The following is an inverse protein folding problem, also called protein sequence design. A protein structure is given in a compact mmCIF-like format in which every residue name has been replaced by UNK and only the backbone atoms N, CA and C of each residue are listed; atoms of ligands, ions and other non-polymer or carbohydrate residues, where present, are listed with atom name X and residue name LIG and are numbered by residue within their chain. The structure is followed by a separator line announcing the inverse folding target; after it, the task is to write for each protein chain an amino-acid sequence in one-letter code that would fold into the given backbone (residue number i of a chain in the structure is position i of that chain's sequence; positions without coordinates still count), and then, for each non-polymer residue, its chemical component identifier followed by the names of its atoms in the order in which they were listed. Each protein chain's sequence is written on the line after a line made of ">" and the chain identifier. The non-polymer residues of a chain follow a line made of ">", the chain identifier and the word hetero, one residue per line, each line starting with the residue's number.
data_IF_764620749350
#
_entry.id   IF_764620749350
#
_cell.length_a   1.000
_cell.length_b   1.000
_cell.length_c   1.000
_cell.angle_alpha   90.00
_cell.angle_beta   90.00
_cell.angle_gamma   90.00
#
_symmetry.space_group_name_H-M   'P 1'
#
loop_
_entity.id
_entity.type
_entity.pdbx_description
1 polymer ?
#
# COMPACT_ATOMS: atom_id res chain seq x y z
N UNK A 1 -21.72 4.58 4.79
CA UNK A 1 -20.61 4.11 3.70
C UNK A 1 -19.64 2.47 4.71
N UNK A 2 -19.93 2.01 3.27
CA UNK A 2 -19.22 0.33 3.73
C UNK A 2 -18.12 0.48 4.13
N UNK A 3 -17.51 -0.65 5.05
CA UNK A 3 -16.13 -0.50 5.49
C UNK A 3 -15.59 -0.99 4.73
N UNK A 4 -15.70 -2.07 3.22
CA UNK A 4 -14.41 -1.89 2.18
C UNK A 4 -14.44 -1.04 1.50
N UNK A 5 -15.25 0.11 1.48
CA UNK A 5 -14.65 1.35 0.65
C UNK A 5 -13.88 2.16 1.18
N UNK A 6 -14.32 2.16 2.51
CA UNK A 6 -13.07 2.81 3.56
C UNK A 6 -11.98 2.08 3.52
N UNK A 7 -11.69 0.99 3.74
CA UNK A 7 -10.87 0.35 3.84
C UNK A 7 -9.63 0.06 2.51
N UNK A 8 -10.24 0.03 0.98
CA UNK A 8 -9.84 0.08 -0.02
C UNK A 8 -9.35 1.54 -0.17
N UNK A 9 -9.80 2.99 -0.08
CA UNK A 9 -9.80 3.88 -0.03
C UNK A 9 -8.19 4.40 1.12
N UNK A 10 -8.33 4.06 2.24
CA UNK A 10 -7.24 4.06 2.81
C UNK A 10 -5.63 3.22 2.60
N UNK A 11 -6.40 2.03 2.08
CA UNK A 11 -5.30 1.46 1.80
C UNK A 11 -4.59 2.08 0.19
N UNK A 12 -5.19 2.43 -0.27
CA UNK A 12 -4.73 3.51 -2.08
C UNK A 12 -4.05 4.41 -1.74
N UNK A 13 -4.70 4.98 -0.45
CA UNK A 13 -3.84 6.59 0.34
C UNK A 13 -2.77 5.96 0.90
N UNK A 14 -2.64 5.10 1.69
CA UNK A 14 -1.54 4.43 2.34
C UNK A 14 -0.42 4.11 1.41
N UNK A 15 -0.70 2.78 0.41
CA UNK A 15 0.06 2.39 -1.04
C UNK A 15 0.70 3.61 -1.63
N UNK A 16 0.34 4.89 -1.83
CA UNK A 16 0.74 6.05 -2.75
C UNK A 16 1.72 6.89 -1.64
N UNK A 17 1.27 6.88 -0.68
CA UNK A 17 2.40 7.38 0.54
C UNK A 17 3.27 6.92 0.64
N UNK A 18 3.16 5.11 0.62
CA UNK A 18 4.60 4.57 1.21
C UNK A 18 5.38 4.70 -0.07
N UNK A 19 4.83 4.29 -1.33
CA UNK A 19 5.61 4.46 -2.52
C UNK A 19 6.66 5.91 -3.05
N UNK A 20 5.99 7.04 -2.32
CA UNK A 20 6.34 8.47 -2.67
C UNK A 20 7.63 8.45 -1.70
N UNK A 21 7.46 7.95 -0.29
CA UNK A 21 7.95 7.57 0.67
C UNK A 21 9.56 6.70 0.72
N UNK A 22 9.40 5.73 -0.06
CA UNK A 22 10.21 4.76 -0.65
C UNK A 22 11.25 5.21 -1.68
N UNK A 23 10.91 5.78 -2.77
CA UNK A 23 11.43 6.20 -4.15
C UNK A 23 11.86 7.64 -3.86
N UNK A 24 11.79 8.19 -2.50
CA UNK A 24 12.63 9.56 -2.37
C UNK A 24 12.16 10.39 -3.23
N UNK A 25 10.41 10.57 -3.88
CA UNK A 25 9.79 11.10 -4.25
C UNK A 25 9.33 12.89 -3.75
N UNK A 26 9.56 12.68 -2.61
CA UNK A 26 9.41 14.20 -1.72
C UNK A 26 10.30 15.59 -2.24
N UNK A 27 11.37 15.11 -2.93
CA UNK A 27 12.32 16.05 -3.45
C UNK A 27 11.76 17.08 -4.57
N UNK A 28 11.00 16.49 -5.98
CA UNK A 28 11.35 17.64 -7.17
C UNK A 28 9.98 18.07 -7.27
N UNK A 29 9.99 19.32 -7.35
CA UNK A 29 8.84 20.01 -8.43
C UNK A 29 9.04 19.33 -9.66
N UNK A 30 7.86 19.80 -10.63
CA UNK A 30 7.51 19.43 -11.47
C UNK A 30 8.90 19.65 -13.08
N UNK A 31 9.55 19.87 -12.41
CA UNK A 31 10.91 20.45 -13.44
C UNK A 31 12.19 20.37 -12.79
N UNK A 32 12.33 19.73 -12.26
CA UNK A 32 13.99 19.21 -11.60
C UNK A 32 14.07 18.17 -12.67
N UNK A 33 15.52 18.51 -13.34
CA UNK A 33 15.81 18.00 -14.37
C UNK A 33 16.96 16.64 -13.75
N UNK A 34 16.54 16.10 -12.41
CA UNK A 34 17.52 15.19 -11.47
C UNK A 34 16.39 13.88 -11.68
N UNK A 35 15.18 13.90 -11.77
CA UNK A 35 14.63 12.47 -12.14
C UNK A 35 14.67 11.93 -13.02
N UNK A 36 16.33 12.10 -13.78
CA UNK A 36 16.19 11.30 -15.13
C UNK A 36 17.55 10.51 -15.41
N UNK A 37 18.10 10.27 -14.31
CA UNK A 37 19.75 9.21 -14.34
C UNK A 37 19.16 7.47 -13.66
N UNK A 38 18.24 7.70 -12.97
CA UNK A 38 18.58 6.42 -11.60
C UNK A 38 18.37 4.98 -12.17
N UNK A 39 16.80 4.91 -12.85
CA UNK A 39 15.63 3.79 -13.07
C UNK A 39 15.43 3.24 -14.40
N UNK A 40 15.68 3.59 -15.39
CA UNK A 40 15.66 2.44 -16.92
C UNK A 40 14.19 2.54 -16.93
N UNK A 41 13.43 3.19 -16.35
CA UNK A 41 11.99 2.87 -16.70
C UNK A 41 10.85 3.93 -16.80
N UNK A 42 10.77 3.87 -18.16
CA UNK A 42 9.80 4.66 -18.92
C UNK A 42 8.78 5.95 -17.79
N UNK A 43 9.43 7.62 -18.06
CA UNK A 43 8.75 8.59 -17.50
C UNK A 43 7.44 8.65 -17.32
N UNK A 44 6.68 8.20 -16.34
CA UNK A 44 5.34 8.62 -16.22
C UNK A 44 5.85 9.94 -15.23
N UNK A 45 5.15 10.75 -16.33
CA UNK A 45 4.06 12.17 -15.67
C UNK A 45 3.32 12.53 -14.64
N UNK A 46 3.57 11.99 -13.48
CA UNK A 46 2.67 11.51 -12.80
C UNK A 46 2.66 13.06 -12.66
N UNK A 47 1.22 13.48 -12.52
CA UNK A 47 0.38 14.78 -12.26
C UNK A 47 -0.49 15.23 -10.79
N UNK A 48 -0.34 14.11 -10.43
CA UNK A 48 -0.64 14.38 -8.20
C UNK A 48 0.69 15.25 -7.81
N UNK A 49 0.16 16.09 -6.87
CA UNK A 49 1.14 16.88 -6.09
C UNK A 49 1.70 15.72 -4.94
N UNK A 50 3.18 15.97 -4.26
CA UNK A 50 3.83 14.90 -3.72
C UNK A 50 2.99 14.92 -2.58
N UNK A 51 2.23 13.62 -1.74
CA UNK A 51 1.37 13.77 -0.53
C UNK A 51 2.28 14.48 0.38
N UNK A 52 1.46 15.07 1.40
CA UNK A 52 2.18 15.62 2.50
C UNK A 52 2.70 14.71 3.71
N UNK A 53 4.03 15.14 3.52
CA UNK A 53 4.73 14.01 4.83
C UNK A 53 3.89 13.58 5.81
N UNK A 54 2.90 14.61 5.87
CA UNK A 54 2.22 13.96 7.59
C UNK A 54 0.83 13.98 7.23
N UNK A 55 0.15 12.66 6.59
CA UNK A 55 -0.59 12.19 6.10
C UNK A 55 -1.34 10.97 7.60
N UNK A 56 -1.80 11.61 8.29
CA UNK A 56 -2.42 10.65 9.53
C UNK A 56 -3.06 9.23 9.55
N UNK A 57 -3.76 9.16 8.55
CA UNK A 57 -4.52 8.28 7.94
C UNK A 57 -3.34 7.32 7.28
N UNK A 58 -2.72 7.77 6.61
CA UNK A 58 -1.41 6.80 5.91
C UNK A 58 -0.43 6.22 6.76
N UNK A 59 -0.10 7.28 7.66
CA UNK A 59 0.55 6.19 9.09
C UNK A 59 -0.12 5.83 9.99
N UNK A 60 -1.31 5.81 10.62
CA UNK A 60 -2.61 5.15 11.06
C UNK A 60 -2.07 3.76 10.49
N UNK A 61 -2.27 3.27 8.82
CA UNK A 61 -2.42 2.10 7.97
C UNK A 61 -1.26 1.53 8.08
N UNK A 62 -0.14 2.11 7.87
CA UNK A 62 1.00 1.76 7.69
C UNK A 62 1.71 0.81 9.12
N UNK A 63 1.08 1.43 10.37
CA UNK A 63 1.06 1.06 11.78
C UNK A 63 0.12 -0.57 11.92
N UNK A 64 -1.05 -0.22 11.29
CA UNK A 64 -1.75 -1.55 11.57
C UNK A 64 -1.06 -2.59 10.62
N UNK A 65 -0.80 -2.31 9.37
CA UNK A 65 0.03 -3.18 8.34
C UNK A 65 1.15 -3.85 9.14
N UNK A 66 2.09 -3.01 9.90
CA UNK A 66 3.86 -3.24 10.54
C UNK A 66 2.76 -4.26 12.24
N UNK A 67 2.05 -3.97 12.56
CA UNK A 67 1.74 -4.79 13.80
C UNK A 67 0.90 -6.17 13.04
N UNK A 68 0.07 -6.48 11.90
CA UNK A 68 -0.41 -7.42 11.42
C UNK A 68 1.03 -8.28 10.86
N UNK A 69 2.25 -7.76 9.82
CA UNK A 69 3.07 -8.33 9.65
C UNK A 69 3.76 -8.78 10.63
N UNK A 70 3.98 -8.25 11.89
CA UNK A 70 4.60 -8.81 12.97
C UNK A 70 3.82 -10.51 13.41
N UNK A 71 2.68 -10.42 13.44
CA UNK A 71 1.81 -11.75 13.81
C UNK A 71 1.61 -12.57 12.60
N UNK A 72 1.75 -12.12 11.58
CA UNK A 72 0.87 -12.55 9.78
C UNK A 72 2.09 -12.02 8.75
N UNK A 73 3.35 -11.99 8.89
CA UNK A 73 4.96 -11.78 7.64
C UNK A 73 4.03 -11.74 6.28
N UNK A 74 3.46 -13.17 6.10
CA UNK A 74 3.06 -13.57 4.74
C UNK A 74 1.33 -12.43 4.36
N UNK A 75 0.87 -11.85 4.97
CA UNK A 75 -0.27 -11.13 4.77
C UNK A 75 0.43 -10.00 4.78
N UNK A 76 1.15 -9.36 5.73
CA UNK A 76 1.84 -7.96 5.25
C UNK A 76 2.72 -7.97 3.78
N UNK A 77 3.59 -9.32 3.55
CA UNK A 77 4.18 -9.34 2.24
C UNK A 77 3.11 -9.28 1.16
N UNK A 78 1.87 -9.75 0.78
CA UNK A 78 0.91 -9.86 -0.24
C UNK A 78 0.30 -8.81 0.06
N UNK A 79 -0.25 -8.01 0.82
CA UNK A 79 -0.85 -7.09 0.91
C UNK A 79 0.66 -5.27 0.08
N UNK A 80 2.30 -5.60 0.97
CA UNK A 80 2.64 -4.87 0.14
C UNK A 80 3.01 -5.10 -1.38
N UNK A 81 3.44 -6.34 -1.61
CA UNK A 81 3.10 -7.10 -3.18
C UNK A 81 2.09 -6.10 -4.08
N UNK A 82 0.46 -6.29 -3.95
CA UNK A 82 -0.40 -5.96 -4.17
C UNK A 82 -0.49 -4.30 -4.72
N UNK A 83 -0.33 -4.18 -3.22
CA UNK A 83 -0.82 -2.68 -3.61
C UNK A 83 0.88 -1.77 -4.41
N UNK A 84 1.68 -1.90 -3.80
CA UNK A 84 3.11 -1.40 -4.49
C UNK A 84 3.66 -1.57 -5.84
N UNK A 85 3.29 -2.81 -6.56
CA UNK A 85 3.32 -3.07 -7.44
C UNK A 85 2.42 -3.20 -8.74
N UNK A 86 2.86 -3.10 -10.07
CA UNK A 86 1.94 -3.22 -11.08
C UNK A 86 1.48 -4.93 -11.46
N UNK A 87 2.16 -5.82 -10.64
CA UNK A 87 2.31 -7.39 -11.34
C UNK A 87 1.02 -7.65 -11.05
N UNK A 88 0.19 -8.83 -11.97
CA UNK A 88 -0.66 -9.07 -12.12
C UNK A 88 -0.72 -10.17 -10.66
N UNK A 89 -1.70 -10.89 -10.16
CA UNK A 89 -2.24 -11.67 -9.12
C UNK A 89 -1.19 -12.95 -9.74
N UNK A 90 -1.52 -13.71 -10.90
CA UNK A 90 -0.58 -14.32 -11.24
C UNK A 90 1.01 -14.55 -11.21
N UNK A 91 1.58 -13.18 -11.86
CA UNK A 91 2.82 -13.13 -11.18
C UNK A 91 3.43 -12.51 -9.91
N UNK A 92 2.10 -12.25 -9.11
CA UNK A 92 2.84 -12.00 -7.77
C UNK A 92 3.23 -13.37 -6.93
N UNK A 93 1.89 -14.34 -7.53
CA UNK A 93 1.94 -15.30 -6.71
C UNK A 93 2.90 -16.32 -7.27
N UNK A 94 3.47 -16.35 -9.00
CA UNK A 94 4.67 -16.65 -9.58
C UNK A 94 6.10 -16.05 -8.12
N UNK A 95 6.18 -15.02 -7.93
CA UNK A 95 7.22 -14.51 -7.45
C UNK A 95 7.17 -15.12 -5.99
N UNK A 96 6.03 -14.95 -5.73
CA UNK A 96 6.11 -16.01 -3.85
C UNK A 96 6.02 -16.83 -3.78
N UNK A 97 6.42 -17.74 -4.92
CA UNK A 97 6.35 -19.55 -4.87
C UNK A 97 5.23 -20.39 -4.58
N UNK A 98 4.17 -19.52 -4.75
CA UNK A 98 2.82 -19.84 -4.02
C UNK A 98 1.81 -20.08 -5.60
N UNK A 99 0.80 -20.68 -5.07
CA UNK A 99 -0.30 -20.54 -5.97
C UNK A 99 -1.21 -19.26 -6.15
N UNK A 100 -2.02 -19.19 -6.96
CA UNK A 100 -2.44 -18.28 -7.03
C UNK A 100 -3.73 -17.64 -6.31
N UNK A 101 -4.53 -18.66 -6.07
CA UNK A 101 -5.35 -19.08 -4.65
C UNK A 101 -5.08 -18.74 -3.29
N UNK A 102 -3.64 -18.82 -3.41
CA UNK A 102 -3.17 -19.03 -1.75
C UNK A 102 -2.97 -17.54 -2.05
N UNK A 103 -2.31 -16.84 -2.91
CA UNK A 103 -1.97 -15.81 -2.92
C UNK A 103 -3.38 -14.32 -3.06
N UNK A 104 -4.22 -15.18 -3.39
CA UNK A 104 -5.59 -14.41 -3.05
C UNK A 104 -5.92 -14.35 -1.57
N UNK A 105 -6.13 -15.86 -0.90
CA UNK A 105 -6.42 -16.25 0.18
C UNK A 105 -5.72 -15.25 1.20
N UNK A 106 -4.21 -14.79 0.83
CA UNK A 106 -3.53 -14.29 1.76
C UNK A 106 -3.61 -12.68 2.13
N UNK A 107 -4.30 -12.10 0.92
CA UNK A 107 -4.58 -10.55 0.76
C UNK A 107 -5.84 -10.64 1.03
N UNK A 108 -6.89 -11.04 1.05
CA UNK A 108 -8.18 -11.72 1.27
C UNK A 108 -8.22 -11.19 3.05
N UNK A 109 -7.53 -12.39 3.36
CA UNK A 109 -6.76 -12.39 5.25
C UNK A 109 -6.37 -11.37 5.61
N UNK A 110 -5.36 -10.84 4.82
CA UNK A 110 -4.78 -9.42 5.24
C UNK A 110 -5.81 -8.25 5.35
N UNK A 111 -7.11 -8.30 4.23
CA UNK A 111 -7.94 -6.87 4.44
C UNK A 111 -9.02 -7.31 5.56
N UNK A 112 -9.13 -8.47 5.95
CA UNK A 112 -10.22 -9.06 6.55
C UNK A 112 -9.60 -8.51 8.05
N UNK A 113 -8.52 -9.15 8.48
CA UNK A 113 -8.13 -8.63 9.75
C UNK A 113 -7.71 -6.95 10.00
N UNK A 114 -7.54 -6.15 9.20
CA UNK A 114 -7.63 -4.86 8.76
C UNK A 114 -8.69 -4.34 8.82
N UNK A 115 -10.37 -4.56 8.33
CA UNK A 115 -11.33 -4.40 8.31
C UNK A 115 -11.60 -4.47 9.93
N UNK A 116 -11.08 -5.57 10.59
CA UNK A 116 -11.44 -6.31 12.01
C UNK A 116 -10.93 -4.79 13.07
N UNK A 117 -9.65 -4.41 12.82
CA UNK A 117 -8.86 -3.29 13.14
C UNK A 117 -10.04 -2.07 13.07
N UNK A 118 -10.42 -1.16 11.33
CA UNK A 118 -10.96 -0.56 11.03
C UNK A 118 -12.40 -0.50 12.24
N UNK A 119 -13.18 -1.37 11.98
CA UNK A 119 -14.48 -1.39 12.87
C UNK A 119 -14.28 -1.08 14.65
N UNK A 120 -13.62 -1.53 15.49
CA UNK A 120 -13.39 -0.79 16.67
C UNK A 120 -12.93 -0.04 16.63
N UNK A 121 -12.43 0.20 15.66
CA UNK A 121 -11.74 1.81 16.03
C UNK A 121 -12.77 3.09 15.61
N UNK A 122 -13.92 2.56 14.57
CA UNK A 122 -15.01 3.06 14.41
C UNK A 122 -16.08 2.90 15.32
N UNK A 123 -16.03 2.04 16.13
CA UNK A 123 -16.99 1.97 17.33
C UNK A 123 -16.71 3.12 18.62
N UNK A 124 -15.49 2.86 19.02
CA UNK A 124 -14.58 3.95 19.96
C UNK A 124 -14.78 5.64 19.76
N UNK A 125 -14.89 5.68 18.68
CA UNK A 125 -14.99 7.45 18.18
C UNK A 125 -16.57 7.73 17.68
N UNK A 126 -17.32 6.77 18.21
CA UNK A 126 -18.83 6.95 18.01
C UNK A 126 -19.51 7.79 19.75
#
# INVERSE_FOLDING_TARGET
>A
MSLDIILQDRLKNWSHWEYCFTRGEFGYPSKSTIADFGTGNLLVRYSKPPFPLNNMLAQEMATWINIMGSEHPEYKEALKAFYLTRYSIRELAKLSEISPRMFKQRLHDARTWLKGRLSVNIEVNL
#
